data_IF_656600821041
#
_entry.id   IF_656600821041
#
_cell.length_a   1.000
_cell.length_b   1.000
_cell.length_c   1.000
_cell.angle_alpha   90.00
_cell.angle_beta   90.00
_cell.angle_gamma   90.00
#
_symmetry.space_group_name_H-M   'P 1'
#
loop_
_entity.id
_entity.type
_entity.pdbx_description
1 polymer ?
#
# COMPACT_ATOMS: atom_id res chain seq x y z
N UNK A 1 10.26 4.43 -7.30
CA UNK A 1 10.22 4.35 -8.38
C UNK A 1 11.67 3.22 -8.27
N UNK A 2 11.87 2.45 -9.40
CA UNK A 2 12.70 1.33 -9.88
C UNK A 2 14.52 1.94 -10.61
N UNK A 3 15.24 2.15 -9.80
CA UNK A 3 16.94 2.62 -10.71
C UNK A 3 17.64 1.54 -10.61
N UNK A 4 18.09 1.34 -11.82
CA UNK A 4 19.59 0.26 -11.75
C UNK A 4 20.57 1.25 -10.61
N UNK A 5 21.61 0.08 -10.67
CA UNK A 5 23.21 0.23 -10.01
C UNK A 5 23.38 1.85 -10.50
N UNK A 6 23.17 2.48 -11.62
CA UNK A 6 23.87 3.28 -12.88
C UNK A 6 23.19 4.26 -11.95
N UNK A 7 22.24 4.38 -11.62
CA UNK A 7 20.88 5.36 -11.34
C UNK A 7 20.10 5.30 -12.54
N UNK A 8 19.71 5.15 -13.10
CA UNK A 8 19.02 4.91 -14.45
C UNK A 8 17.69 4.69 -14.03
N UNK A 9 16.75 5.40 -14.50
CA UNK A 9 15.09 4.81 -14.11
C UNK A 9 15.00 3.69 -14.89
N UNK A 10 14.61 2.90 -14.21
CA UNK A 10 13.87 1.12 -15.13
C UNK A 10 12.39 1.77 -15.52
N UNK A 11 11.71 1.96 -14.00
CA UNK A 11 10.37 2.49 -14.09
C UNK A 11 9.71 3.45 -12.97
N UNK A 12 8.64 3.72 -12.90
CA UNK A 12 8.10 4.80 -12.37
C UNK A 12 6.88 4.44 -11.61
N UNK A 13 6.56 4.41 -10.67
CA UNK A 13 5.02 3.37 -10.02
C UNK A 13 4.62 4.91 -9.58
N UNK A 14 2.98 5.54 -10.53
CA UNK A 14 2.15 6.94 -10.04
C UNK A 14 0.81 5.98 -9.74
N UNK A 15 0.68 6.30 -8.18
CA UNK A 15 -0.83 5.35 -7.90
C UNK A 15 -1.38 6.52 -7.17
N UNK A 16 -2.88 6.77 -7.21
CA UNK A 16 -3.36 8.21 -6.28
C UNK A 16 -4.74 8.40 -7.45
N UNK A 17 -5.72 9.09 -6.55
CA UNK A 17 -6.99 9.57 -6.67
C UNK A 17 -6.71 11.06 -7.31
N UNK A 18 -7.83 11.61 -7.08
CA UNK A 18 -7.85 13.43 -7.45
C UNK A 18 -7.51 14.61 -5.12
N UNK A 19 -7.38 13.06 -5.15
CA UNK A 19 -7.31 13.60 -3.65
C UNK A 19 -5.97 13.44 -3.04
N UNK A 20 -5.83 13.74 -1.93
CA UNK A 20 -4.28 13.50 -1.04
C UNK A 20 -3.84 12.17 -0.89
N UNK A 21 -2.89 11.62 -1.20
CA UNK A 21 -2.78 10.05 -1.42
C UNK A 21 -0.94 10.08 -0.89
N UNK A 22 -0.56 9.10 -0.15
CA UNK A 22 0.64 9.11 0.05
C UNK A 22 1.30 7.27 0.02
N UNK A 23 2.32 6.95 -0.73
CA UNK A 23 3.13 5.99 -0.52
C UNK A 23 4.00 5.97 0.75
N UNK A 24 4.29 5.24 2.09
CA UNK A 24 4.72 5.76 2.87
C UNK A 24 6.24 4.34 2.86
N UNK A 25 5.60 3.24 2.76
CA UNK A 25 6.87 2.54 2.34
C UNK A 25 6.70 1.47 1.13
N UNK A 26 8.03 0.62 1.14
CA UNK A 26 8.39 -0.57 0.12
C UNK A 26 9.26 -1.35 0.99
N UNK A 27 8.95 -2.64 0.16
CA UNK A 27 9.54 -3.93 0.46
C UNK A 27 9.46 -4.74 -0.93
N UNK A 28 10.36 -5.58 -0.89
CA UNK A 28 10.67 -6.47 -1.66
C UNK A 28 11.40 -7.87 -1.34
N UNK A 29 10.30 -8.67 -1.68
CA UNK A 29 11.27 -10.15 -1.75
C UNK A 29 12.12 -10.98 -2.56
N UNK A 30 12.54 -11.56 -2.29
CA UNK A 30 13.51 -12.64 -3.02
C UNK A 30 12.92 -13.01 -4.56
N UNK A 31 11.70 -13.12 -4.82
CA UNK A 31 10.83 -13.17 -6.13
C UNK A 31 11.36 -11.60 -6.80
N UNK A 32 11.96 -10.73 -6.38
CA UNK A 32 11.42 -9.48 -7.03
C UNK A 32 10.11 -8.92 -7.37
N UNK A 33 8.99 -9.66 -6.04
CA UNK A 33 7.72 -9.36 -5.85
C UNK A 33 7.80 -7.47 -5.24
N UNK A 34 7.59 -6.12 -5.69
CA UNK A 34 7.55 -4.98 -5.26
C UNK A 34 6.30 -5.09 -4.14
N UNK A 35 6.48 -4.86 -2.91
CA UNK A 35 4.95 -4.22 -2.32
C UNK A 35 4.87 -2.51 -1.87
N UNK A 36 4.02 -2.11 -1.90
CA UNK A 36 3.91 -0.88 -1.26
C UNK A 36 2.92 -0.49 -0.62
N UNK A 37 3.11 -0.19 0.54
CA UNK A 37 2.16 0.66 1.75
C UNK A 37 2.27 2.05 1.36
N UNK A 38 0.79 2.71 2.26
CA UNK A 38 0.88 3.84 2.47
C UNK A 38 -1.11 4.12 2.86
N UNK A 39 -1.61 5.36 2.23
CA UNK A 39 -3.22 5.30 2.31
C UNK A 39 -3.31 6.40 1.31
N UNK A 40 -5.02 6.53 1.05
CA UNK A 40 -5.30 7.76 0.26
C UNK A 40 -7.19 7.77 0.85
N UNK A 41 -7.16 9.59 0.41
CA UNK A 41 -8.52 10.00 0.96
C UNK A 41 -9.23 9.83 0.30
N UNK A 42 -9.11 8.75 -1.04
CA UNK A 42 -9.84 8.77 -2.01
C UNK A 42 -10.39 6.93 -2.12
N UNK A 43 -10.90 7.00 -3.06
CA UNK A 43 -11.59 5.56 -3.82
C UNK A 43 -10.44 5.01 -4.75
N UNK A 44 -9.13 3.98 -4.27
CA UNK A 44 -7.94 3.66 -5.05
C UNK A 44 -8.38 2.54 -5.71
N UNK A 45 -8.57 1.89 -5.05
CA UNK A 45 -9.19 0.19 -5.46
C UNK A 45 -10.65 0.25 -5.67
N UNK A 46 -10.68 -0.49 -6.80
CA UNK A 46 -11.87 -1.38 -7.47
C UNK A 46 -12.51 -2.42 -6.18
N UNK A 47 -11.48 -2.68 -5.28
CA UNK A 47 -11.63 -4.34 -4.25
C UNK A 47 -12.21 -3.66 -3.05
N UNK A 48 -11.98 -2.51 -2.57
CA UNK A 48 -12.70 -1.68 -1.25
C UNK A 48 -13.41 -0.04 -1.57
N UNK A 49 -14.28 0.22 -0.93
CA UNK A 49 -15.08 1.58 -0.83
C UNK A 49 -14.33 2.33 0.54
N UNK A 50 -13.74 3.49 -0.21
CA UNK A 50 -13.33 4.58 0.83
C UNK A 50 -14.25 4.85 1.79
N UNK A 51 -13.88 4.52 3.43
CA UNK A 51 -14.91 4.22 4.05
C UNK A 51 -15.26 5.40 5.07
N UNK A 52 -14.19 6.39 4.71
CA UNK A 52 -14.71 7.54 5.98
C UNK A 52 -13.35 8.34 5.73
N UNK A 53 -12.23 8.59 6.56
CA UNK A 53 -11.29 9.57 6.66
C UNK A 53 -10.31 9.62 6.31
N UNK A 54 -9.29 8.38 5.82
CA UNK A 54 -8.22 8.31 5.01
C UNK A 54 -7.88 6.25 5.51
N UNK A 55 -8.10 5.45 4.23
CA UNK A 55 -7.99 3.91 4.28
C UNK A 55 -6.30 3.75 4.06
N UNK A 56 -6.07 2.73 4.53
CA UNK A 56 -4.61 2.27 4.34
C UNK A 56 -4.39 1.49 3.04
N UNK A 57 -3.82 1.47 2.06
CA UNK A 57 -3.35 0.55 0.91
C UNK A 57 -2.06 -0.06 0.53
N UNK A 58 -2.54 -0.97 0.11
CA UNK A 58 -1.18 -2.39 0.17
C UNK A 58 -1.28 -2.90 -1.24
N UNK A 59 -0.31 -3.02 -2.32
CA UNK A 59 -0.42 -2.75 -3.44
C UNK A 59 1.15 -3.86 -3.70
N UNK A 60 0.62 -4.85 -4.19
CA UNK A 60 1.86 -5.44 -5.39
C UNK A 60 2.23 -5.05 -6.76
N UNK A 61 3.52 -5.46 -6.80
CA UNK A 61 3.96 -5.66 -8.34
C UNK A 61 5.01 -5.69 -8.94
N UNK A 62 5.10 -6.87 -10.09
CA UNK A 62 6.24 -7.87 -10.14
C UNK A 62 7.27 -6.88 -10.86
N UNK A 63 8.71 -7.64 -10.85
CA UNK A 63 9.56 -6.51 -11.39
C UNK A 63 10.13 -5.64 -12.59
N UNK A 64 8.92 -6.01 -13.31
CA UNK A 64 8.68 -4.93 -14.45
C UNK A 64 7.39 -3.91 -13.93
N UNK A 65 7.41 -3.48 -12.74
CA UNK A 65 5.86 -2.75 -12.12
C UNK A 65 4.90 -3.20 -12.42
N UNK A 66 4.42 -4.20 -12.98
CA UNK A 66 2.91 -4.71 -13.32
C UNK A 66 2.54 -4.80 -12.00
N UNK A 67 1.95 -4.24 -11.92
CA UNK A 67 0.20 -4.17 -10.85
C UNK A 67 -0.30 -5.90 -10.71
N UNK A 68 -0.07 -6.24 -9.70
CA UNK A 68 -0.55 -7.52 -8.95
C UNK A 68 -1.69 -7.65 -8.69
N UNK A 69 -2.15 -6.82 -7.89
CA UNK A 69 -3.37 -6.08 -6.66
C UNK A 69 -2.86 -5.42 -5.94
N UNK A 70 -4.51 -4.85 -5.86
CA UNK A 70 -4.28 -3.20 -5.26
C UNK A 70 -5.33 -3.57 -3.97
N UNK A 71 -4.90 -3.36 -3.11
CA UNK A 71 -6.15 -3.78 -2.02
C UNK A 71 -5.87 -2.44 -1.09
N UNK A 72 -7.34 -2.14 -0.47
CA UNK A 72 -7.95 -0.51 0.12
C UNK A 72 -8.52 -0.92 1.51
N UNK A 73 -8.25 -0.84 2.83
CA UNK A 73 -8.54 -1.66 3.61
C UNK A 73 -8.65 -0.18 5.34
N UNK A 74 -9.37 -0.36 5.94
CA UNK A 74 -9.84 0.69 7.16
C UNK A 74 -11.34 0.51 7.37
N UNK A 75 -11.49 1.51 8.72
CA UNK A 75 -12.99 2.03 9.15
C UNK A 75 -13.34 3.22 8.85
N UNK A 76 -14.13 4.33 9.89
CA UNK A 76 -14.50 5.36 9.29
C UNK A 76 -13.64 6.41 9.76
N UNK A 77 -12.56 5.72 10.71
CA UNK A 77 -11.68 6.72 10.53
C UNK A 77 -10.58 7.40 9.90
N UNK A 78 -9.47 7.72 10.27
CA UNK A 78 -8.00 8.00 9.83
C UNK A 78 -7.54 6.14 9.89
N UNK A 79 -7.07 6.09 8.62
CA UNK A 79 -6.17 3.94 8.54
C UNK A 79 -4.79 4.88 7.89
N UNK A 80 -4.13 4.90 8.76
CA UNK A 80 -2.40 4.75 7.94
C UNK A 80 -1.62 3.57 7.87
N UNK A 81 -1.33 2.95 6.85
CA UNK A 81 -0.32 2.00 6.87
C UNK A 81 1.10 2.63 6.68
N UNK A 82 2.08 2.69 7.22
CA UNK A 82 3.42 3.10 7.77
C UNK A 82 4.33 2.43 7.34
N UNK A 83 4.37 1.22 7.62
CA UNK A 83 5.31 0.56 7.33
C UNK A 83 5.13 -1.16 6.57
N UNK A 84 6.00 -1.36 5.57
CA UNK A 84 5.47 -3.02 5.05
C UNK A 84 6.74 -3.89 5.43
N UNK A 85 6.66 -5.49 5.56
CA UNK A 85 7.30 -6.19 5.43
C UNK A 85 6.57 -7.18 4.70
N UNK A 86 8.17 -8.23 4.10
CA UNK A 86 7.83 -9.54 3.28
C UNK A 86 8.79 -10.61 3.94
N UNK A 87 8.59 -11.33 3.83
CA UNK A 87 9.51 -12.94 4.33
C UNK A 87 9.62 -13.61 2.80
N UNK A 88 10.70 -14.60 3.18
CA UNK A 88 10.96 -15.43 2.04
C UNK A 88 9.73 -16.47 1.91
N UNK A 89 8.89 -16.81 2.60
CA UNK A 89 7.46 -17.39 2.43
C UNK A 89 6.66 -16.76 1.81
N UNK A 90 7.02 -15.59 1.64
CA UNK A 90 6.06 -14.40 1.01
C UNK A 90 4.95 -13.74 1.62
N UNK A 91 4.65 -13.79 2.91
CA UNK A 91 3.22 -13.16 4.01
C UNK A 91 3.85 -12.24 4.06
N UNK A 92 3.21 -11.08 3.93
CA UNK A 92 2.96 -9.64 4.00
C UNK A 92 2.80 -9.23 5.57
N UNK A 93 3.49 -8.23 5.89
CA UNK A 93 3.20 -7.40 7.38
C UNK A 93 3.38 -6.11 6.87
N UNK A 94 2.15 -5.75 7.30
CA UNK A 94 1.72 -4.36 7.52
C UNK A 94 1.39 -3.40 8.90
N UNK A 95 1.98 -2.61 9.34
CA UNK A 95 2.11 -1.91 10.73
C UNK A 95 1.87 -0.44 10.34
N UNK A 96 1.04 0.21 11.33
CA UNK A 96 0.27 1.11 10.90
C UNK A 96 -0.46 1.78 12.43
N UNK A 97 -1.21 3.09 12.14
CA UNK A 97 -2.09 3.95 12.99
C UNK A 97 -3.59 3.54 12.51
N UNK A 98 -4.37 3.54 13.35
CA UNK A 98 -5.82 4.06 13.10
C UNK A 98 -6.55 4.70 14.17
N UNK A 99 -7.56 5.42 13.96
CA UNK A 99 -8.15 6.10 14.78
C UNK A 99 -9.85 5.69 14.85
N UNK A 100 -10.48 4.01 14.44
CA UNK A 100 -11.71 4.09 14.09
C UNK A 100 -11.22 2.56 14.79
N UNK A 101 -12.45 1.29 14.10
CA UNK A 101 -12.58 -0.03 14.32
C UNK A 101 -11.99 -0.61 12.97
N UNK A 102 -10.48 -1.36 12.19
CA UNK A 102 -10.75 -1.71 11.49
C UNK A 102 -11.60 -3.01 11.00
N UNK A 103 -12.26 -2.85 9.75
CA UNK A 103 -12.64 -4.44 9.85
C UNK A 103 -12.90 -5.58 10.97
N UNK A 104 -13.53 -4.78 11.62
CA UNK A 104 -14.06 -5.84 13.25
C UNK A 104 -13.05 -5.87 14.46
N UNK A 105 -11.67 -5.47 14.15
CA UNK A 105 -10.42 -5.92 14.73
C UNK A 105 -10.59 -5.43 15.99
N UNK A 106 -11.66 -4.18 16.33
CA UNK A 106 -11.89 -4.51 18.03
C UNK A 106 -11.52 -3.50 18.60
N UNK A 107 -11.14 -2.26 17.52
CA UNK A 107 -9.90 -1.26 18.08
C UNK A 107 -10.83 0.06 18.28
N UNK A 108 -10.97 0.74 19.56
CA UNK A 108 -11.75 2.03 19.54
C UNK A 108 -11.13 2.90 19.76
#
# INVERSE_FOLDING_TARGET
>A
ARLNQSGSLVWVLQIGTEVDDSLTAVAVSDSDMVYVAGWTYGNLSSAGAHLGGSDAVLGAYNANGTAQWLLQFGGEGLDFAQDVAVDAEGYIWVVGTTTSDVEGSGAA
#
